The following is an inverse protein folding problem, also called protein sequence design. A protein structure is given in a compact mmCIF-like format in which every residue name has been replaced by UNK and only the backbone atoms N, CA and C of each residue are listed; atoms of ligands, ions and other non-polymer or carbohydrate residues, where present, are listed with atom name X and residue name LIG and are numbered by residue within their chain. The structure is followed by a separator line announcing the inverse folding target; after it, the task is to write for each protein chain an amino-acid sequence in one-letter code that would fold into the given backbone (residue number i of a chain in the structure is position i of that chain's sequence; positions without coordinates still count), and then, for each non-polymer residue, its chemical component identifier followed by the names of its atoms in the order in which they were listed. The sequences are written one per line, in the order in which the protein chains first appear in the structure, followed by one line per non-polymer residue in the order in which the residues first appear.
data_IF_144424470281
#
_entry.id   IF_144424470281
#
_cell.length_a   1.000
_cell.length_b   1.000
_cell.length_c   1.000
_cell.angle_alpha   90.00
_cell.angle_beta   90.00
_cell.angle_gamma   90.00
#
_symmetry.space_group_name_H-M   'P 1'
#
loop_
_entity.id
_entity.type
_entity.pdbx_description
1 polymer ?
#
# COMPACT_ATOMS: atom_id res chain seq x y z
N UNK A 1 0.88 -15.79 11.84
CA UNK A 1 2.11 -14.39 11.83
C UNK A 1 2.23 -13.82 10.64
N UNK A 2 1.61 -12.53 10.21
CA UNK A 2 1.71 -12.26 8.78
C UNK A 2 3.14 -11.37 9.03
N UNK A 3 4.36 -11.28 7.50
CA UNK A 3 5.56 -10.94 7.30
C UNK A 3 5.68 -9.93 6.07
N UNK A 4 6.03 -8.83 5.93
CA UNK A 4 5.86 -7.94 4.96
C UNK A 4 7.21 -7.13 5.42
N UNK A 5 7.88 -6.64 4.07
CA UNK A 5 9.01 -5.96 3.92
C UNK A 5 8.80 -4.79 3.89
N UNK A 6 10.13 -3.81 4.38
CA UNK A 6 10.34 -2.49 4.26
C UNK A 6 9.70 -1.52 3.54
N UNK A 7 9.56 -2.02 2.14
CA UNK A 7 9.01 -1.13 0.85
C UNK A 7 7.37 -1.52 0.80
N UNK A 8 7.03 -2.53 0.96
CA UNK A 8 5.81 -2.90 1.05
C UNK A 8 4.64 -2.04 2.18
N UNK A 9 5.47 -2.54 3.11
CA UNK A 9 4.63 -2.26 4.59
C UNK A 9 4.76 -0.63 4.88
N UNK A 10 5.79 0.29 4.15
CA UNK A 10 5.61 1.59 4.07
C UNK A 10 5.06 2.42 2.90
N UNK A 11 4.91 1.65 1.85
CA UNK A 11 4.44 1.73 0.60
C UNK A 11 2.84 2.02 1.20
N UNK A 12 1.93 1.11 2.00
CA UNK A 12 1.09 0.83 2.23
C UNK A 12 0.75 1.89 3.25
N UNK A 13 1.61 1.76 4.36
CA UNK A 13 1.05 2.82 5.25
C UNK A 13 0.92 4.37 4.85
N UNK A 14 1.79 5.01 3.68
CA UNK A 14 1.46 6.31 3.08
C UNK A 14 0.55 6.51 2.61
N UNK A 15 -0.59 5.16 1.66
CA UNK A 15 -1.76 5.18 0.67
C UNK A 15 -3.25 5.28 1.92
N UNK A 16 -2.98 4.28 3.26
CA UNK A 16 -4.30 4.28 3.95
C UNK A 16 -4.44 5.61 4.52
N UNK A 17 -5.99 5.62 4.60
CA UNK A 17 -6.49 7.01 5.33
C UNK A 17 -6.21 7.18 6.86
N UNK A 18 -6.04 8.19 7.26
CA UNK A 18 -6.06 9.14 8.42
C UNK A 18 -7.42 9.52 9.46
N UNK A 19 -7.91 8.64 10.15
CA UNK A 19 -9.11 9.44 10.68
C UNK A 19 -10.23 9.55 9.77
N UNK A 20 -10.05 9.16 8.80
CA UNK A 20 -11.36 8.90 7.81
C UNK A 20 -12.87 8.09 8.84
N UNK A 21 -13.85 8.47 8.46
CA UNK A 21 -15.03 7.87 9.05
C UNK A 21 -15.40 6.69 8.55
N UNK A 22 -14.80 6.19 7.34
CA UNK A 22 -14.46 4.70 6.76
C UNK A 22 -13.63 4.04 7.51
N UNK A 23 -13.40 4.04 9.15
CA UNK A 23 -12.71 3.37 10.05
C UNK A 23 -11.89 2.04 9.39
N UNK A 24 -12.34 1.45 8.56
CA UNK A 24 -11.64 0.28 7.86
C UNK A 24 -10.39 0.58 6.88
N UNK A 25 -10.80 1.88 6.40
CA UNK A 25 -9.52 2.45 5.69
C UNK A 25 -8.84 2.92 6.50
N UNK A 26 -8.14 3.62 7.77
CA UNK A 26 -7.60 3.77 8.58
C UNK A 26 -6.60 2.99 9.16
N UNK A 27 -6.16 1.50 8.50
CA UNK A 27 -5.92 0.94 8.40
C UNK A 27 -5.18 -0.24 6.99
N UNK A 28 -4.03 -1.44 7.21
CA UNK A 28 -3.36 -1.52 6.48
C UNK A 28 -4.00 -3.17 5.93
N UNK A 29 -4.84 -3.43 5.23
CA UNK A 29 -5.24 -5.06 4.77
C UNK A 29 -4.01 -5.63 4.19
N UNK A 30 -4.34 -6.83 5.19
CA UNK A 30 -3.53 -7.96 4.68
C UNK A 30 -4.38 -8.97 3.97
N UNK A 31 -4.31 -9.64 3.04
CA UNK A 31 -4.75 -10.52 2.34
C UNK A 31 -4.57 -11.76 2.02
N UNK A 32 -5.11 -13.15 2.58
CA UNK A 32 -4.62 -14.68 2.88
C UNK A 32 -4.19 -15.21 0.99
N UNK A 33 -4.37 -14.29 0.11
CA UNK A 33 -3.34 -14.32 -1.28
C UNK A 33 -1.83 -14.08 -1.35
N UNK A 34 -1.65 -13.65 -0.03
CA UNK A 34 -0.28 -13.05 -0.23
C UNK A 34 -0.31 -11.41 -0.24
N UNK A 35 -1.11 -10.45 -0.49
CA UNK A 35 -1.31 -9.01 -0.84
C UNK A 35 -1.39 -8.17 0.72
N UNK A 36 -1.00 -7.31 0.63
CA UNK A 36 -0.87 -5.77 1.75
C UNK A 36 -1.29 -5.12 0.37
N UNK A 37 -2.59 -4.32 1.01
CA UNK A 37 -3.54 -3.51 0.04
C UNK A 37 -4.07 -2.12 1.43
N UNK A 38 -3.58 -1.01 0.36
CA UNK A 38 -4.12 0.35 1.32
C UNK A 38 -4.87 1.03 0.77
N UNK A 39 -5.72 2.05 1.23
CA UNK A 39 -6.49 3.18 0.13
C UNK A 39 -6.89 4.25 1.10
N UNK A 40 -7.19 5.19 0.72
CA UNK A 40 -7.66 6.66 1.14
C UNK A 40 -9.29 6.96 0.28
N UNK A 41 -9.40 5.96 -0.80
CA UNK A 41 -10.86 6.06 -1.42
C UNK A 41 -10.25 6.67 -2.74
N UNK A 42 -9.12 7.42 -2.78
CA UNK A 42 -8.60 7.85 -3.90
C UNK A 42 -7.39 7.65 -4.56
N UNK A 43 -6.61 6.62 -4.03
CA UNK A 43 -5.74 6.04 -4.46
C UNK A 43 -5.73 4.82 -3.82
N UNK A 44 -4.87 3.69 -4.31
CA UNK A 44 -4.68 2.50 -3.56
C UNK A 44 -3.35 1.65 -3.66
N UNK A 45 -2.51 1.35 -2.61
CA UNK A 45 -1.12 0.72 -3.02
C UNK A 45 -1.67 -1.12 -2.60
N UNK A 46 -0.98 -1.51 -3.72
CA UNK A 46 -1.29 -2.98 -3.70
C UNK A 46 0.10 -3.86 -3.74
N UNK A 47 0.79 -4.44 -2.93
CA UNK A 47 1.99 -4.77 -2.65
C UNK A 47 2.44 -6.25 -2.11
N UNK A 48 3.23 -6.99 -1.44
CA UNK A 48 3.20 -8.49 -1.42
C UNK A 48 3.30 -8.16 0.33
N UNK A 49 2.71 -9.19 0.63
CA UNK A 49 3.05 -9.95 1.90
C UNK A 49 3.02 -11.33 2.10
N UNK A 50 3.30 -12.16 3.62
CA UNK A 50 3.47 -13.57 3.11
C UNK A 50 2.09 -13.47 4.32
N UNK A 51 1.15 -13.70 4.07
CA UNK A 51 0.09 -14.02 5.42
C UNK A 51 -0.59 -15.15 5.26
N UNK A 52 -0.73 -16.02 6.13
CA UNK A 52 -1.33 -17.20 6.67
C UNK A 52 -2.93 -17.41 6.11
N UNK A 53 -3.29 -18.83 5.08
CA UNK A 53 -4.26 -18.37 5.01
C UNK A 53 -5.29 -18.76 5.90
N UNK A 54 -6.63 -18.48 5.57
CA UNK A 54 -7.78 -17.80 6.11
C UNK A 54 -7.24 -17.17 7.47
N UNK A 55 -6.44 -15.92 7.07
CA UNK A 55 -6.20 -14.87 8.17
C UNK A 55 -6.41 -13.52 7.46
N UNK A 56 -7.09 -13.36 6.78
CA UNK A 56 -7.17 -11.95 5.92
C UNK A 56 -7.65 -10.90 7.21
N UNK A 57 -7.23 -9.81 7.34
CA UNK A 57 -7.58 -8.63 8.50
C UNK A 57 -6.74 -7.43 8.13
N UNK A 58 -7.55 -6.26 8.29
CA UNK A 58 -7.01 -5.17 8.57
C UNK A 58 -6.19 -4.83 10.14
N UNK A 59 -5.18 -3.98 10.06
CA UNK A 59 -4.07 -3.81 11.09
C UNK A 59 -3.89 -1.85 10.75
N UNK A 60 -4.25 -1.66 12.04
CA UNK A 60 -3.76 -0.85 12.61
C UNK A 60 -2.37 -0.29 13.24
N UNK A 61 -1.25 0.22 12.69
CA UNK A 61 -0.50 0.20 13.22
C UNK A 61 -0.01 1.84 14.09
N UNK A 62 -0.06 1.71 15.43
CA UNK A 62 0.00 2.81 16.55
C UNK A 62 1.22 3.17 16.80
N UNK A 63 1.71 3.54 15.40
CA UNK A 63 2.57 5.09 15.63
C UNK A 63 3.78 4.98 14.62
N UNK A 64 5.26 5.53 14.48
CA UNK A 64 5.87 6.06 13.42
C UNK A 64 6.45 5.01 13.28
N UNK A 65 6.89 3.90 11.97
CA UNK A 65 7.28 3.37 11.51
C UNK A 65 8.85 3.69 11.72
N UNK A 66 9.71 2.59 11.91
CA UNK A 66 11.04 2.65 12.25
C UNK A 66 11.64 3.27 10.48
N UNK A 67 12.88 4.22 10.73
CA UNK A 67 13.44 4.57 9.40
C UNK A 67 13.88 3.72 8.47
N UNK A 68 14.29 2.58 9.09
CA UNK A 68 15.15 1.53 8.47
C UNK A 68 14.84 0.13 9.13
N UNK A 69 14.44 -0.96 8.26
CA UNK A 69 14.42 -2.17 8.65
C UNK A 69 14.22 -2.99 7.87
N UNK A 70 14.74 -4.63 7.40
CA UNK A 70 14.30 -4.96 6.40
C UNK A 70 12.73 -5.90 6.36
N UNK A 71 12.19 -6.15 7.20
CA UNK A 71 11.06 -6.92 7.63
C UNK A 71 10.17 -6.64 8.78
N UNK A 72 9.06 -6.75 8.57
CA UNK A 72 7.90 -6.03 9.98
C UNK A 72 7.47 -8.38 10.10
N UNK A 73 6.87 -8.43 10.99
CA UNK A 73 6.25 -9.50 11.79
C UNK A 73 5.22 -9.03 12.65
N UNK A 74 3.55 -9.39 12.08
CA UNK A 74 2.40 -8.81 12.77
C UNK A 74 2.00 -9.54 13.32
N UNK A 75 1.58 -9.71 14.64
CA UNK A 75 0.84 -10.86 14.79
C UNK A 75 -0.63 -10.38 15.35
N UNK A 76 -0.87 -9.29 15.45
CA UNK A 76 -2.24 -8.58 15.71
C UNK A 76 -2.47 -7.88 16.76
N UNK A 77 -1.34 -7.99 17.70
CA UNK A 77 -1.11 -7.10 19.00
C UNK A 77 0.16 -6.08 18.53
N UNK A 78 1.22 -6.55 18.19
CA UNK A 78 2.06 -6.02 17.71
C UNK A 78 2.54 -6.04 16.42
N UNK A 79 3.67 -5.06 16.33
CA UNK A 79 4.63 -4.83 15.14
C UNK A 79 5.75 -4.92 15.06
N UNK A 80 6.49 -6.22 15.24
CA UNK A 80 7.82 -6.18 15.52
C UNK A 80 8.68 -6.26 13.96
N UNK A 81 9.54 -5.33 14.26
CA UNK A 81 10.68 -4.63 13.06
C UNK A 81 11.91 -5.55 13.28
N UNK A 82 12.25 -5.98 11.86
CA UNK A 82 14.01 -6.63 12.42
C UNK A 82 15.14 -5.72 10.87
N UNK A 83 16.26 -5.84 11.40
CA UNK A 83 16.91 -5.94 10.36
C UNK A 83 17.26 -6.98 9.68
N UNK A 84 18.25 -6.86 8.51
CA UNK A 84 18.73 -7.88 7.33
C UNK A 84 19.51 -9.12 8.04
N UNK A 85 20.17 -8.90 9.57
CA UNK A 85 20.38 -10.13 10.71
C UNK A 85 19.44 -10.82 11.44
N UNK A 86 17.98 -10.30 11.17
CA UNK A 86 17.17 -10.77 12.42
C UNK A 86 17.39 -10.52 13.37
N UNK A 87 18.35 -9.19 13.88
CA UNK A 87 17.69 -8.22 14.67
C UNK A 87 16.87 -7.19 15.11
N UNK A 88 16.02 -7.73 16.16
CA UNK A 88 14.90 -6.88 16.44
C UNK A 88 15.28 -5.17 16.91
N UNK A 89 15.20 -4.59 16.30
CA UNK A 89 14.71 -2.95 16.21
C UNK A 89 14.00 -2.82 16.76
N UNK A 90 12.95 -2.99 16.74
CA UNK A 90 11.30 -2.26 17.84
C UNK A 90 10.13 -2.77 17.29
N UNK A 91 9.42 -3.15 18.32
CA UNK A 91 8.19 -2.87 19.00
C UNK A 91 7.05 -1.68 18.80
N UNK A 92 6.46 -2.13 17.58
CA UNK A 92 5.07 -1.10 17.87
C UNK A 92 3.96 -1.79 17.98
N UNK A 93 2.61 -0.93 18.90
CA UNK A 93 1.83 -1.84 18.90
C UNK A 93 0.49 -1.74 17.64
N UNK A 94 -0.16 -2.30 17.61
CA UNK A 94 -0.98 -3.13 16.71
C UNK A 94 -2.83 -2.89 17.16
N UNK A 95 -3.64 -2.94 16.41
CA UNK A 95 -4.67 -3.68 16.30
C UNK A 95 -5.34 -4.16 15.25
N UNK A 96 -6.35 -5.49 15.50
CA UNK A 96 -6.52 -5.56 14.33
C UNK A 96 -8.07 -4.40 14.14
N UNK A 97 -8.65 -4.26 12.75
CA UNK A 97 -9.68 -2.96 13.23
C UNK A 97 -11.02 -4.38 12.54
N UNK A 98 -12.24 -4.37 13.05
CA UNK A 98 -12.86 -5.19 13.02
C UNK A 98 -13.76 -4.19 11.46
N UNK A 99 -13.95 -4.76 10.55
CA UNK A 99 -14.53 -4.50 9.69
C UNK A 99 -14.41 -5.10 8.04
N UNK A 100 -15.07 -4.71 7.17
CA UNK A 100 -15.01 -5.22 5.93
C UNK A 100 -14.07 -4.56 5.00
N UNK A 101 -12.76 -4.71 4.23
CA UNK A 101 -12.29 -4.09 3.38
C UNK A 101 -12.72 -4.00 1.81
N UNK A 102 -12.73 -2.93 1.26
CA UNK A 102 -13.39 -2.85 -0.06
C UNK A 102 -13.20 -4.00 -0.85
N UNK A 103 -13.64 -4.15 -1.58
CA UNK A 103 -13.40 -4.89 -3.22
C UNK A 103 -12.30 -4.59 -3.74
N UNK A 104 -11.28 -4.50 -3.31
CA UNK A 104 -9.78 -3.63 -4.13
C UNK A 104 -9.90 -4.45 -5.62
N UNK A 105 -10.07 -5.52 -6.05
CA UNK A 105 -9.78 -6.08 -6.91
C UNK A 105 -10.64 -5.40 -8.44
N UNK A 106 -11.75 -4.85 -8.08
CA UNK A 106 -12.70 -4.55 -9.03
C UNK A 106 -11.92 -3.33 -9.81
N UNK A 107 -10.99 -2.23 -8.99
CA UNK A 107 -10.45 -1.05 -9.25
C UNK A 107 -9.16 -1.61 -9.67
N UNK A 108 -8.21 -2.67 -9.81
CA UNK A 108 -7.21 -2.83 -10.12
C UNK A 108 -7.18 -4.12 -10.99
N UNK A 109 -8.40 -4.27 -11.64
CA UNK A 109 -8.47 -4.95 -13.27
C UNK A 109 -8.22 -3.87 -14.51
N UNK A 110 -7.37 -4.28 -14.90
CA UNK A 110 -6.47 -2.63 -16.10
C UNK A 110 -6.61 -3.38 -17.67
N UNK A 111 -7.41 -2.71 -18.38
CA UNK A 111 -7.25 -2.49 -19.91
C UNK A 111 -6.93 -1.18 -20.22
N UNK A 112 -5.10 -1.48 -20.63
CA UNK A 112 -4.50 -0.21 -21.06
C UNK A 112 -5.41 0.27 -22.37
N UNK A 113 -5.48 2.16 -22.34
CA UNK A 113 -5.83 2.89 -23.49
C UNK A 113 -5.17 3.78 -23.82
N UNK A 114 -5.56 4.59 -24.81
CA UNK A 114 -4.45 5.76 -24.85
C UNK A 114 -5.70 6.98 -24.15
N UNK A 115 -5.07 7.93 -24.14
CA UNK A 115 -5.52 8.88 -23.19
C UNK A 115 -4.67 10.64 -23.73
N UNK A 116 -5.67 11.51 -24.64
CA UNK A 116 -4.70 12.68 -24.96
C UNK A 116 -4.34 13.72 -23.25
N UNK A 117 -5.32 13.83 -22.53
CA UNK A 117 -4.75 14.56 -21.37
C UNK A 117 -5.63 14.16 -20.35
N UNK A 118 -4.92 13.93 -18.78
CA UNK A 118 -5.73 13.79 -17.68
C UNK A 118 -5.13 14.47 -16.61
N UNK A 119 -6.32 14.62 -15.61
CA UNK A 119 -5.64 15.51 -14.56
C UNK A 119 -5.71 14.67 -13.52
N UNK A 120 -4.51 15.38 -12.92
CA UNK A 120 -4.27 14.53 -11.20
C UNK A 120 -3.83 15.31 -10.32
N UNK A 121 -4.39 14.49 -8.92
CA UNK A 121 -3.67 15.30 -7.53
C UNK A 121 -2.40 15.65 -7.85
N UNK A 122 -1.41 16.41 -7.60
CA UNK A 122 -0.26 16.74 -8.22
C UNK A 122 0.38 16.52 -6.22
N UNK A 123 -0.18 15.83 -5.34
CA UNK A 123 0.26 14.99 -4.18
C UNK A 123 -0.09 14.29 -4.29
N UNK A 124 -0.79 12.80 -5.02
CA UNK A 124 -0.64 11.94 -5.14
C UNK A 124 0.37 11.45 -6.22
N UNK A 125 0.83 12.39 -7.58
CA UNK A 125 2.00 11.90 -7.72
C UNK A 125 3.08 12.16 -7.12
N UNK A 126 3.23 12.67 -6.25
CA UNK A 126 4.82 13.09 -5.68
C UNK A 126 4.77 12.15 -4.67
N UNK A 127 3.57 11.39 -3.84
CA UNK A 127 3.62 10.40 -3.30
C UNK A 127 4.42 8.83 -3.65
N UNK A 128 3.75 8.81 -5.27
CA UNK A 128 3.96 7.96 -6.06
C UNK A 128 5.61 7.66 -6.51
N UNK A 129 6.15 9.03 -6.31
CA UNK A 129 7.61 9.10 -6.73
C UNK A 129 8.31 8.83 -5.25
N UNK A 130 7.71 9.05 -4.67
CA UNK A 130 8.80 8.82 -3.39
C UNK A 130 8.54 6.91 -3.20
N UNK A 131 6.85 6.56 -3.59
CA UNK A 131 6.78 5.03 -3.16
C UNK A 131 7.42 4.37 -4.54
N UNK A 132 8.01 4.79 -5.53
CA UNK A 132 8.75 4.40 -6.28
C UNK A 132 10.49 4.24 -5.55
N UNK A 133 10.75 5.37 -5.19
CA UNK A 133 12.13 5.10 -4.66
C UNK A 133 12.50 4.05 -3.25
N UNK A 134 11.74 3.56 -2.81
CA UNK A 134 11.24 2.20 -1.57
C UNK A 134 11.26 1.14 -2.53
N UNK A 135 11.13 0.91 -3.91
CA UNK A 135 11.17 -0.02 -4.63
C UNK A 135 12.40 -0.02 -5.09
N UNK A 136 13.01 0.64 -5.73
CA UNK A 136 14.16 1.19 -6.72
C UNK A 136 15.14 2.74 -6.40
N UNK A 137 15.69 2.53 -5.27
CA UNK A 137 16.68 3.78 -5.11
C UNK A 137 17.16 4.79 -6.21
N UNK A 138 17.92 4.10 -7.38
CA UNK A 138 18.18 4.44 -8.51
C UNK A 138 17.59 4.99 -9.82
N UNK A 139 16.26 4.42 -9.63
CA UNK A 139 15.40 4.49 -10.77
C UNK A 139 14.09 5.80 -10.60
N UNK A 140 14.32 6.63 -11.31
CA UNK A 140 12.96 8.31 -10.64
C UNK A 140 12.14 7.99 -11.83
N UNK A 141 11.66 6.79 -12.52
CA UNK A 141 11.37 7.00 -13.39
C UNK A 141 9.72 6.74 -12.70
N UNK A 142 8.38 6.79 -13.25
CA UNK A 142 7.30 6.45 -13.29
C UNK A 142 6.74 6.00 -14.75
N UNK A 143 6.16 4.11 -14.72
CA UNK A 143 5.62 3.99 -15.76
C UNK A 143 3.89 3.89 -15.62
N UNK A 144 3.59 4.55 -15.97
CA UNK A 144 1.97 5.10 -15.62
C UNK A 144 1.21 4.27 -17.11
N UNK A 145 0.35 3.12 -16.25
CA UNK A 145 -0.76 2.67 -17.26
C UNK A 145 -2.11 3.20 -17.05
N UNK A 146 -2.77 3.71 -18.50
CA UNK A 146 -4.16 4.66 -18.40
C UNK A 146 -5.50 3.58 -19.04
N UNK A 147 -6.21 3.72 -18.51
CA UNK A 147 -7.53 3.37 -19.14
C UNK A 147 -8.34 4.26 -19.84
N UNK A 148 -8.30 5.42 -19.24
CA UNK A 148 -9.03 6.24 -19.95
C UNK A 148 -9.36 7.83 -19.02
N UNK A 149 -9.70 8.97 -19.88
CA UNK A 149 -9.60 10.42 -19.07
C UNK A 149 -10.12 10.26 -17.31
N UNK A 150 -11.59 9.07 -17.15
CA UNK A 150 -12.36 9.85 -16.06
C UNK A 150 -11.56 8.10 -15.22
N UNK A 151 -10.68 7.62 -15.59
CA UNK A 151 -10.76 6.25 -15.11
C UNK A 151 -9.28 6.18 -14.29
N UNK A 152 -9.38 4.43 -13.37
CA UNK A 152 -8.25 4.64 -12.48
C UNK A 152 -6.73 4.99 -13.22
N UNK A 153 -5.69 5.28 -13.23
CA UNK A 153 -4.36 5.02 -13.78
C UNK A 153 -3.61 4.20 -12.66
N UNK A 154 -2.91 3.01 -13.29
CA UNK A 154 -2.26 2.60 -12.47
C UNK A 154 -0.25 2.67 -12.97
N UNK A 155 0.12 2.94 -11.86
CA UNK A 155 1.62 3.43 -11.64
C UNK A 155 2.09 2.10 -11.30
N UNK A 156 3.00 1.21 -11.86
CA UNK A 156 3.66 0.31 -11.49
C UNK A 156 5.31 0.22 -11.60
N UNK A 157 5.54 -0.82 -10.08
CA UNK A 157 6.80 -0.64 -9.68
C UNK A 157 7.57 -1.80 -9.28
N UNK A 158 8.90 -1.85 -9.00
CA UNK A 158 9.38 -2.89 -9.27
C UNK A 158 9.25 -4.24 -8.14
N UNK A 159 8.87 -5.16 -8.24
CA UNK A 159 8.59 -6.49 -7.88
C UNK A 159 6.66 -7.00 -8.11
N UNK A 160 6.05 -6.50 -8.90
CA UNK A 160 5.10 -6.54 -9.00
C UNK A 160 3.88 -5.51 -8.46
N UNK A 161 5.13 -4.43 -7.32
CA UNK A 161 3.83 -3.46 -6.55
C UNK A 161 3.12 -2.80 -8.02
N UNK A 162 2.28 -1.97 -6.99
CA UNK A 162 1.73 -1.22 -8.55
C UNK A 162 0.53 0.42 -7.09
N UNK A 163 0.25 1.19 -8.09
CA UNK A 163 -0.21 1.99 -7.11
C UNK A 163 -1.29 2.13 -8.09
N UNK A 164 -2.78 2.64 -7.56
CA UNK A 164 -4.03 2.99 -8.29
C UNK A 164 -4.14 4.38 -7.91
N UNK A 165 -4.36 5.53 -8.69
CA UNK A 165 -4.68 6.23 -8.61
C UNK A 165 -5.89 6.87 -9.23
N UNK A 166 -7.07 7.60 -8.86
CA UNK A 166 -8.18 8.11 -9.12
C UNK A 166 -7.71 9.77 -10.06
N UNK A 167 -8.15 9.73 -11.28
CA UNK A 167 -8.36 11.17 -12.46
C UNK A 167 -8.98 11.80 -11.33
N UNK A 168 -8.37 13.72 -11.27
CA UNK A 168 -9.47 14.54 -11.09
C UNK A 168 -10.08 15.42 -12.51
N UNK A 169 -11.04 15.43 -12.08
CA UNK A 169 -11.86 16.51 -13.26
C UNK A 169 -11.07 17.96 -13.28
N UNK A 170 -10.49 18.92 -13.75
CA UNK A 170 -9.80 20.46 -13.64
C UNK A 170 -11.31 20.95 -14.50
#
# INVERSE_FOLDING_TARGET
MIRVNYADLKAATMCAATNDVRYYLNGVFFDEKGFIVSTDGHRLFCGSAVVPEGESKIVSIKGRLPTKFEYCNIDGTSAAFFDSKDVLIDTIPCEIVDGRFPDWRRVTSFVSNTVEAIGFNGAYLADACKIAKLFDRKFEGLKLEFQGVDKATRVLYKGGAFLVIMPMRL
#
